data_IF_900016619063
#
_entry.id   IF_900016619063
#
_cell.length_a   1.000
_cell.length_b   1.000
_cell.length_c   1.000
_cell.angle_alpha   90.00
_cell.angle_beta   90.00
_cell.angle_gamma   90.00
#
_symmetry.space_group_name_H-M   'P 1'
#
loop_
_entity.id
_entity.type
_entity.pdbx_description
1 polymer ?
#
# COMPACT_ATOMS: atom_id res chain seq x y z
N UNK A 1 0.40 -11.26 -3.25
CA UNK A 1 -0.46 -10.25 -2.25
C UNK A 1 0.03 -9.28 -2.41
N UNK A 2 -0.21 -7.94 -1.93
CA UNK A 2 0.41 -6.39 -1.95
C UNK A 2 1.15 -6.95 -0.62
N UNK A 3 1.46 -7.90 0.25
CA UNK A 3 2.19 -8.15 1.27
C UNK A 3 3.90 -8.24 0.72
N UNK A 4 3.47 -9.01 -0.50
CA UNK A 4 4.87 -9.55 -1.03
C UNK A 4 6.13 -8.15 -1.27
N UNK A 5 5.64 -7.04 -1.78
CA UNK A 5 6.42 -6.14 -1.67
C UNK A 5 7.50 -5.65 -0.14
N UNK A 6 7.03 -6.02 1.22
CA UNK A 6 7.51 -6.34 2.31
C UNK A 6 9.15 -6.96 2.07
N UNK A 7 9.21 -8.03 0.97
CA UNK A 7 10.82 -8.33 0.69
C UNK A 7 11.62 -7.74 0.42
N UNK A 8 11.45 -6.31 0.45
CA UNK A 8 12.52 -5.45 0.38
C UNK A 8 12.97 -4.85 0.97
N UNK A 9 12.01 -4.98 2.25
CA UNK A 9 12.79 -4.66 4.04
C UNK A 9 13.22 -5.58 4.30
N UNK A 10 13.81 -7.54 3.66
CA UNK A 10 14.71 -7.81 4.85
C UNK A 10 15.65 -7.22 5.79
N UNK A 11 16.13 -6.35 5.84
CA UNK A 11 16.56 -5.83 6.58
C UNK A 11 15.58 -5.87 8.21
N UNK A 12 14.61 -6.16 8.48
CA UNK A 12 13.40 -6.26 9.03
C UNK A 12 13.38 -7.76 9.57
N UNK A 13 13.93 -8.77 9.09
CA UNK A 13 13.56 -10.11 9.16
C UNK A 13 13.93 -10.49 10.33
N UNK A 14 15.14 -10.12 10.71
CA UNK A 14 15.66 -10.86 11.95
C UNK A 14 14.85 -10.01 13.07
N UNK A 15 14.57 -8.79 13.02
CA UNK A 15 14.07 -7.76 13.62
C UNK A 15 12.78 -8.39 14.74
N UNK A 16 12.35 -8.26 16.12
CA UNK A 16 10.80 -8.42 16.69
C UNK A 16 9.67 -7.58 16.41
N UNK A 17 8.97 -8.05 15.05
CA UNK A 17 7.82 -6.97 14.82
C UNK A 17 6.71 -7.91 15.43
N UNK A 18 5.72 -7.08 15.57
CA UNK A 18 4.32 -6.99 15.54
C UNK A 18 3.44 -7.15 14.56
N UNK A 19 2.95 -8.07 14.62
CA UNK A 19 1.75 -8.27 12.76
C UNK A 19 0.45 -7.92 13.36
N UNK A 20 -0.51 -7.45 12.48
CA UNK A 20 -1.54 -6.89 12.98
C UNK A 20 -2.54 -7.31 11.45
N UNK A 21 -3.71 -7.73 11.98
CA UNK A 21 -4.58 -8.12 10.63
C UNK A 21 -5.21 -9.10 10.57
N UNK A 22 -5.99 -9.51 9.75
CA UNK A 22 -7.16 -11.02 9.60
C UNK A 22 -6.32 -12.38 9.05
N UNK A 23 -6.82 -13.41 8.96
CA UNK A 23 -6.04 -14.42 8.45
C UNK A 23 -4.69 -14.95 9.43
N UNK A 24 -4.08 -16.00 8.09
CA UNK A 24 -2.71 -16.62 9.44
C UNK A 24 -1.82 -15.58 9.01
N UNK A 25 -2.07 -14.57 9.91
CA UNK A 25 -0.89 -13.74 9.57
C UNK A 25 1.17 -13.99 9.81
N UNK A 26 0.60 -14.86 10.63
CA UNK A 26 1.85 -15.51 11.20
C UNK A 26 2.63 -16.41 10.22
N UNK A 27 1.67 -17.33 9.42
CA UNK A 27 2.03 -17.71 8.55
C UNK A 27 2.88 -16.93 6.99
N UNK A 28 2.00 -15.61 7.11
CA UNK A 28 2.00 -15.10 6.23
C UNK A 28 3.23 -14.24 6.19
N UNK A 29 3.56 -13.68 7.54
CA UNK A 29 4.68 -13.14 7.87
C UNK A 29 6.29 -14.16 7.69
N UNK A 30 6.11 -15.58 8.13
CA UNK A 30 7.43 -16.27 7.81
C UNK A 30 7.60 -16.66 6.75
N UNK A 31 6.30 -16.66 5.46
CA UNK A 31 6.85 -16.86 4.06
C UNK A 31 7.09 -15.57 3.40
N UNK A 32 7.11 -14.59 3.89
CA UNK A 32 8.02 -13.46 3.68
C UNK A 32 9.05 -13.52 4.25
N UNK A 33 9.36 -13.82 5.43
CA UNK A 33 11.16 -13.40 5.41
C UNK A 33 11.19 -13.41 7.27
N UNK A 34 9.88 -12.96 8.12
CA UNK A 34 10.06 -12.41 9.32
C UNK A 34 9.90 -13.63 10.37
N UNK A 35 11.20 -13.59 11.01
CA UNK A 35 11.28 -14.55 12.25
C UNK A 35 11.29 -14.89 13.36
N UNK A 36 11.24 -13.18 13.83
CA UNK A 36 10.40 -12.95 14.77
C UNK A 36 8.99 -12.19 15.16
N UNK A 37 7.61 -12.87 15.22
CA UNK A 37 6.92 -12.41 15.28
C UNK A 37 5.59 -12.35 16.39
N UNK A 38 5.02 -11.47 17.00
CA UNK A 38 3.99 -11.29 17.91
C UNK A 38 2.73 -10.67 17.03
N UNK A 39 1.63 -11.23 17.57
CA UNK A 39 -0.07 -11.18 16.75
C UNK A 39 0.09 -9.94 18.35
N UNK A 40 -1.22 -9.44 17.86
CA UNK A 40 -1.66 -8.16 18.85
C UNK A 40 -2.70 -9.49 19.71
N UNK A 41 -3.20 -10.42 19.11
CA UNK A 41 -3.49 -11.50 20.17
C UNK A 41 -2.95 -12.34 21.23
N UNK A 42 -1.48 -12.53 21.05
CA UNK A 42 -0.28 -13.12 21.92
C UNK A 42 -0.04 -11.58 23.01
N UNK A 43 -0.03 -10.71 22.18
CA UNK A 43 0.59 -9.62 23.19
C UNK A 43 -0.65 -9.33 23.99
N UNK A 44 -2.04 -9.04 23.63
CA UNK A 44 -3.04 -9.22 24.61
C UNK A 44 -3.14 -10.34 25.64
N UNK A 45 -2.90 -11.45 25.27
CA UNK A 45 -2.61 -12.76 26.51
C UNK A 45 -1.90 -12.26 27.41
N UNK A 46 -0.26 -11.89 26.98
CA UNK A 46 0.67 -11.61 28.13
C UNK A 46 0.60 -9.99 28.84
N UNK A 47 -0.15 -9.31 28.25
CA UNK A 47 -0.36 -7.93 29.20
C UNK A 47 -1.69 -7.83 29.01
N UNK A 48 -3.00 -8.34 29.51
CA UNK A 48 -4.45 -8.30 29.38
C UNK A 48 -4.90 -6.89 30.26
N UNK A 49 -3.28 -6.22 30.22
CA UNK A 49 -3.92 -4.53 30.78
C UNK A 49 -4.16 -3.58 29.25
N UNK A 50 -2.92 -4.12 28.46
CA UNK A 50 -3.61 -3.41 27.01
C UNK A 50 -4.28 -3.69 26.34
N UNK A 51 -5.18 -4.66 26.51
CA UNK A 51 -6.26 -4.86 25.85
C UNK A 51 -7.31 -3.76 26.31
N UNK A 52 -7.66 -2.60 25.59
CA UNK A 52 -9.44 -2.22 25.75
C UNK A 52 -10.13 -2.16 26.01
N UNK A 53 -10.58 -3.96 25.32
CA UNK A 53 -11.56 -4.45 25.58
C UNK A 53 -12.09 -5.54 26.50
N UNK A 54 -10.33 -5.15 27.46
CA UNK A 54 -10.87 -6.54 28.70
C UNK A 54 -11.68 -5.73 29.84
N UNK A 55 -11.93 -6.67 30.78
CA UNK A 55 -12.72 -6.10 32.09
C UNK A 55 -12.07 -4.72 32.52
N UNK A 56 -12.39 -3.66 32.95
CA UNK A 56 -11.70 -2.35 33.58
C UNK A 56 -10.90 -3.08 34.88
N UNK A 57 -11.37 -4.28 35.82
CA UNK A 57 -10.13 -4.53 37.02
C UNK A 57 -8.84 -5.43 36.55
N UNK A 58 -9.09 -6.11 35.42
CA UNK A 58 -8.27 -6.55 34.47
C UNK A 58 -7.27 -5.44 33.74
N UNK A 59 -7.46 -4.31 33.62
CA UNK A 59 -6.71 -3.24 33.04
C UNK A 59 -6.50 -2.54 34.46
N UNK A 60 -6.65 -2.37 35.46
CA UNK A 60 -6.43 -1.85 36.24
C UNK A 60 -5.03 -2.65 37.21
N UNK A 61 -5.37 -3.90 37.01
CA UNK A 61 -4.53 -4.85 37.62
C UNK A 61 -3.33 -5.22 37.43
N UNK A 62 -2.84 -3.80 36.05
CA UNK A 62 -1.58 -4.38 35.38
C UNK A 62 -0.11 -4.64 36.46
N UNK A 63 0.43 -5.52 36.72
CA UNK A 63 1.56 -5.66 37.06
C UNK A 63 2.42 -5.38 35.96
N UNK A 64 3.62 -4.28 35.77
CA UNK A 64 4.57 -4.10 35.35
C UNK A 64 6.02 -5.15 35.86
N UNK A 65 5.50 -6.12 35.53
CA UNK A 65 6.75 -7.01 36.35
C UNK A 65 7.49 -7.34 35.07
N UNK A 66 8.90 -7.46 35.50
CA UNK A 66 9.87 -8.14 34.56
C UNK A 66 9.33 -9.39 33.37
N UNK A 67 8.97 -8.87 32.64
CA UNK A 67 8.59 -10.07 31.68
C UNK A 67 9.52 -9.73 30.53
N UNK A 68 9.95 -11.13 29.93
CA UNK A 68 11.23 -11.67 29.38
C UNK A 68 10.28 -11.09 27.42
N UNK A 69 9.52 -10.50 26.97
CA UNK A 69 8.82 -9.59 26.05
C UNK A 69 9.89 -9.00 25.37
N UNK A 70 10.27 -9.91 24.60
CA UNK A 70 11.84 -9.04 23.35
C UNK A 70 10.92 -7.63 23.32
N UNK A 71 11.46 -7.13 22.86
CA UNK A 71 11.48 -5.28 22.64
C UNK A 71 11.30 -5.64 21.46
N UNK A 72 9.90 -4.73 20.75
CA UNK A 72 9.31 -5.34 19.24
C UNK A 72 10.32 -3.71 18.68
N UNK A 73 10.91 -4.09 17.03
CA UNK A 73 11.65 -3.18 16.19
C UNK A 73 10.42 -2.45 15.28
N UNK A 74 9.25 -3.31 15.36
CA UNK A 74 9.00 -2.24 13.81
C UNK A 74 6.97 -3.52 14.42
N UNK A 75 6.36 -2.83 13.44
CA UNK A 75 4.53 -2.53 13.28
C UNK A 75 4.47 -3.61 11.76
N UNK A 76 3.52 -4.57 11.33
CA UNK A 76 3.53 -4.56 10.11
C UNK A 76 1.90 -4.80 10.36
N UNK A 77 1.15 -3.31 9.61
CA UNK A 77 0.10 -4.02 9.20
C UNK A 77 -0.34 -4.44 8.20
N UNK A 78 -0.84 -6.02 7.96
CA UNK A 78 -1.53 -6.76 6.55
C UNK A 78 -2.61 -6.40 6.32
N UNK A 79 -3.36 -5.73 6.97
CA UNK A 79 -4.87 -5.09 7.12
C UNK A 79 -5.70 -5.00 7.88
N UNK A 80 -6.53 -5.01 7.89
CA UNK A 80 -7.70 -4.38 9.30
C UNK A 80 -8.33 -5.88 10.16
N UNK A 81 -7.83 -5.50 11.55
CA UNK A 81 -7.99 -6.24 12.54
C UNK A 81 -9.63 -6.13 12.60
N UNK A 82 -9.79 -7.94 13.57
CA UNK A 82 -11.32 -8.18 13.52
C UNK A 82 -12.06 -7.12 14.90
N UNK A 83 -11.07 -6.43 16.15
CA UNK A 83 -11.46 -5.78 17.51
C UNK A 83 -10.41 -4.38 16.68
N UNK A 84 -10.97 -3.53 16.29
CA UNK A 84 -10.00 -2.28 16.06
C UNK A 84 -9.87 -1.82 17.49
N UNK A 85 -10.30 -1.65 18.63
CA UNK A 85 -9.95 -0.77 19.49
C UNK A 85 -8.88 -1.76 20.71
N UNK A 86 -9.07 -3.19 20.56
CA UNK A 86 -8.15 -3.73 20.96
C UNK A 86 -6.40 -3.69 20.50
N UNK A 87 -6.74 -3.47 18.78
CA UNK A 87 -5.58 -3.51 17.80
C UNK A 87 -4.85 -2.02 18.08
N UNK A 88 -5.79 -1.36 18.30
CA UNK A 88 -5.53 0.67 17.81
C UNK A 88 -4.99 0.42 19.27
N UNK A 89 -5.32 0.08 20.73
CA UNK A 89 -4.97 0.66 22.11
C UNK A 89 -3.24 -0.29 21.96
N UNK A 90 -3.06 -1.61 21.42
CA UNK A 90 -1.91 -2.09 21.27
C UNK A 90 -0.68 -1.64 20.74
N UNK A 91 -1.40 -1.40 19.80
CA UNK A 91 -0.57 -0.54 18.38
C UNK A 91 0.15 0.66 19.30
N UNK A 92 -1.03 2.03 19.80
CA UNK A 92 -0.29 3.36 20.19
C UNK A 92 0.56 2.98 21.61
N UNK A 93 0.32 2.10 22.35
CA UNK A 93 1.18 1.88 23.08
C UNK A 93 2.36 1.58 22.74
N UNK A 94 2.68 0.77 21.92
CA UNK A 94 3.86 -0.17 21.40
C UNK A 94 4.81 1.26 20.88
N UNK A 95 3.54 1.86 20.08
CA UNK A 95 4.24 3.41 19.41
C UNK A 95 5.21 4.33 20.46
N UNK A 96 3.86 5.12 21.49
CA UNK A 96 4.51 5.29 22.61
C UNK A 96 5.79 4.95 23.34
N UNK A 97 5.80 3.56 24.13
CA UNK A 97 6.64 3.09 24.49
C UNK A 97 7.64 2.80 23.83
N UNK A 98 8.00 3.10 22.39
CA UNK A 98 8.92 2.38 21.59
C UNK A 98 9.53 1.03 21.23
N UNK A 99 8.14 0.31 21.55
CA UNK A 99 8.36 -1.09 21.66
C UNK A 99 8.72 -1.77 23.00
N UNK A 100 9.00 -1.49 23.77
CA UNK A 100 9.48 -1.84 24.77
C UNK A 100 8.05 -1.53 26.03
N UNK A 101 7.56 -3.00 26.26
CA UNK A 101 6.47 -3.09 27.11
C UNK A 101 6.50 -3.44 28.82
N UNK A 102 7.83 -3.48 28.87
CA UNK A 102 8.60 -4.06 30.27
C UNK A 102 9.24 -2.63 30.88
N UNK A 103 8.64 -1.56 30.66
CA UNK A 103 9.02 -0.38 31.35
C UNK A 103 8.05 0.35 31.74
N UNK A 104 8.33 1.20 33.19
CA UNK A 104 7.13 2.10 33.42
C UNK A 104 6.89 3.34 32.80
N UNK A 105 6.47 3.93 32.38
CA UNK A 105 5.40 5.42 31.91
C UNK A 105 6.99 6.44 32.36
N UNK A 106 7.18 6.00 33.69
CA UNK A 106 8.69 7.06 34.45
C UNK A 106 10.08 6.45 33.44
N UNK A 107 10.35 5.30 33.05
CA UNK A 107 11.29 5.09 32.04
C UNK A 107 11.48 5.42 30.76
N UNK A 108 9.59 5.84 30.41
CA UNK A 108 9.89 6.25 28.94
C UNK A 108 9.63 7.83 29.13
N UNK A 109 9.75 8.65 29.55
CA UNK A 109 9.52 9.94 29.81
C UNK A 109 11.14 10.43 28.91
N UNK A 110 10.84 11.24 28.05
CA UNK A 110 11.82 11.81 26.72
C UNK A 110 12.72 12.14 27.61
N UNK A 111 14.31 11.69 27.55
CA UNK A 111 15.54 12.53 27.77
C UNK A 111 15.39 13.69 27.07
N UNK A 112 15.58 14.87 27.34
CA UNK A 112 15.21 16.09 27.35
C UNK A 112 16.95 16.35 25.74
N UNK A 113 17.28 15.64 25.18
CA UNK A 113 18.32 15.28 24.14
C UNK A 113 17.67 16.02 22.77
N UNK A 114 17.36 17.08 22.63
CA UNK A 114 16.86 17.53 21.19
C UNK A 114 16.34 16.40 19.99
N UNK A 115 16.63 14.96 19.85
CA UNK A 115 16.24 14.57 19.20
C UNK A 115 14.71 14.52 18.76
N UNK A 116 14.29 14.62 17.37
CA UNK A 116 13.53 14.26 17.13
C UNK A 116 12.78 12.71 17.23
N UNK A 117 11.91 12.34 18.66
CA UNK A 117 11.75 11.10 18.44
C UNK A 117 11.36 10.47 17.42
N UNK A 118 11.29 9.58 16.77
CA UNK A 118 10.70 9.03 16.01
C UNK A 118 10.38 7.40 16.45
N UNK A 119 8.76 7.64 16.36
CA UNK A 119 8.03 6.59 16.82
C UNK A 119 8.53 4.88 15.58
N UNK A 120 8.25 3.62 16.55
CA UNK A 120 8.67 2.44 15.97
C UNK A 120 8.38 2.13 14.40
N UNK A 121 9.08 1.79 13.72
CA UNK A 121 9.19 1.80 12.04
C UNK A 121 7.44 1.21 11.61
N UNK A 122 6.37 1.72 10.87
CA UNK A 122 5.19 1.26 10.44
C UNK A 122 5.16 0.62 9.22
N UNK A 123 5.05 -0.35 8.87
CA UNK A 123 4.44 -1.14 7.47
C UNK A 123 2.83 -1.27 7.45
N UNK A 124 2.48 -1.25 6.04
CA UNK A 124 1.12 -1.13 5.98
C UNK A 124 0.55 -1.07 4.73
N UNK A 125 -0.42 -2.39 4.64
CA UNK A 125 -0.34 -3.03 3.31
C UNK A 125 -1.48 -3.19 2.64
N UNK A 126 -1.94 -2.18 2.91
CA UNK A 126 -3.16 -1.12 1.55
C UNK A 126 -3.46 -0.13 2.62
N UNK A 127 -3.99 0.95 1.40
CA UNK A 127 -4.42 2.29 1.80
C UNK A 127 -6.25 2.19 1.55
N UNK A 128 -6.83 1.28 0.88
CA UNK A 128 -8.16 1.29 1.13
C UNK A 128 -9.21 2.00 1.89
N UNK A 129 -9.62 2.72 1.95
CA UNK A 129 -10.57 3.54 2.97
C UNK A 129 -12.19 2.54 2.98
N UNK A 130 -12.82 2.10 1.80
CA UNK A 130 -13.27 1.01 1.77
C UNK A 130 -13.30 0.09 0.58
N UNK A 131 -14.14 -0.59 0.38
CA UNK A 131 -14.15 -1.92 -0.86
C UNK A 131 -15.52 -2.37 -0.73
N UNK A 132 -15.21 -3.24 -1.87
CA UNK A 132 -16.64 -3.42 -2.83
C UNK A 132 -16.85 -4.88 -2.28
N UNK A 133 -18.36 -5.51 -1.81
CA UNK A 133 -18.51 -6.75 -1.68
C UNK A 133 -19.83 -7.10 -1.84
N UNK A 134 -20.19 -7.99 -2.03
CA UNK A 134 -22.05 -8.35 -2.24
C UNK A 134 -23.07 -7.59 -1.50
N UNK A 135 -22.56 -6.83 -0.64
CA UNK A 135 -23.26 -5.56 0.12
C UNK A 135 -23.68 -4.31 -0.71
N UNK A 136 -24.51 -3.98 -0.04
CA UNK A 136 -25.64 -2.76 -1.16
C UNK A 136 -24.78 -1.41 -0.85
N UNK A 137 -23.98 -1.23 -0.10
CA UNK A 137 -22.88 -0.50 -0.12
C UNK A 137 -21.39 -0.72 0.29
N UNK A 138 -20.56 0.51 -0.26
CA UNK A 138 -18.82 -0.42 0.21
C UNK A 138 -18.94 -0.63 1.81
N UNK A 139 -18.16 -1.26 1.95
CA UNK A 139 -17.49 -1.27 3.68
C UNK A 139 -16.43 -1.07 3.59
N UNK A 140 -15.92 -0.60 4.68
CA UNK A 140 -14.46 0.20 5.52
C UNK A 140 -13.68 -0.79 5.36
N UNK A 141 -12.07 -0.58 5.24
CA UNK A 141 -10.99 -1.28 4.61
C UNK A 141 -9.85 -0.78 5.54
N UNK A 142 -8.82 -1.42 5.22
CA UNK A 142 -7.76 -0.81 6.16
C UNK A 142 -7.45 0.29 6.07
N UNK A 143 -7.29 1.06 5.09
CA UNK A 143 -7.44 2.61 4.95
C UNK A 143 -8.08 3.46 6.07
N UNK A 144 -9.15 2.87 6.14
CA UNK A 144 -10.20 3.84 7.34
C UNK A 144 -9.61 3.10 9.07
N UNK A 145 -9.20 2.18 8.82
CA UNK A 145 -8.31 2.20 10.28
C UNK A 145 -7.17 2.79 10.23
N UNK A 146 -6.47 2.68 9.50
CA UNK A 146 -5.27 3.66 9.11
C UNK A 146 -5.32 4.67 9.71
N UNK A 147 -6.75 5.43 9.32
CA UNK A 147 -6.98 6.82 9.77
C UNK A 147 -7.41 7.02 11.02
N UNK A 148 -7.98 5.72 11.92
CA UNK A 148 -8.30 5.92 13.41
C UNK A 148 -7.06 5.94 14.21
N UNK A 149 -5.90 5.39 13.31
CA UNK A 149 -4.48 5.16 14.41
C UNK A 149 -4.07 6.22 13.92
N UNK A 150 -3.73 6.78 12.30
CA UNK A 150 -3.23 8.11 12.65
C UNK A 150 -3.63 9.48 13.90
N UNK A 151 -5.17 9.95 13.71
CA UNK A 151 -6.06 10.71 14.41
C UNK A 151 -5.60 10.27 16.25
N UNK A 152 -5.71 9.02 16.40
CA UNK A 152 -5.75 9.01 18.07
C UNK A 152 -3.60 8.89 17.77
N UNK A 153 -3.03 8.63 17.66
CA UNK A 153 -1.49 8.85 17.65
C UNK A 153 -1.43 10.13 17.74
N UNK A 154 -1.50 10.86 16.61
CA UNK A 154 -1.41 12.50 16.77
C UNK A 154 -2.03 13.12 18.02
N UNK A 155 -3.14 12.50 18.16
CA UNK A 155 -3.89 12.84 19.70
C UNK A 155 -3.56 12.92 20.70
N UNK A 156 -2.48 11.68 20.79
CA UNK A 156 -2.18 11.54 21.95
C UNK A 156 -0.83 11.70 21.94
N UNK A 157 -0.01 12.04 21.11
CA UNK A 157 1.44 11.87 21.38
C UNK A 157 1.91 13.52 20.93
N UNK A 158 0.88 14.53 19.77
CA UNK A 158 1.00 15.67 18.94
C UNK A 158 1.87 15.51 17.82
N UNK A 159 2.42 13.88 17.66
CA UNK A 159 3.28 13.44 16.26
C UNK A 159 2.55 13.37 15.60
N UNK A 160 2.39 13.03 14.14
CA UNK A 160 1.86 12.59 13.06
C UNK A 160 2.69 11.26 12.70
N UNK A 161 1.68 10.24 12.76
CA UNK A 161 2.29 8.88 12.33
C UNK A 161 2.80 9.17 11.08
N UNK A 162 4.14 8.52 11.05
CA UNK A 162 5.07 7.82 9.53
C UNK A 162 4.66 6.99 9.26
N UNK A 163 4.68 6.83 8.10
CA UNK A 163 4.79 5.10 7.80
C UNK A 163 6.18 4.66 7.30
N UNK A 164 6.77 3.49 7.49
CA UNK A 164 7.94 3.26 6.70
C UNK A 164 8.17 2.47 5.28
N UNK A 165 7.12 2.13 5.35
CA UNK A 165 6.32 1.74 3.98
C UNK A 165 4.95 1.51 3.86
N UNK A 166 4.16 2.27 2.84
CA UNK A 166 3.17 1.95 3.13
C UNK A 166 2.81 1.21 1.31
N UNK A 167 2.40 -0.29 1.35
CA UNK A 167 2.69 -1.35 0.10
C UNK A 167 1.45 -1.70 -0.08
N UNK A 168 1.51 -1.76 -1.09
CA UNK A 168 0.19 -1.98 -2.13
C UNK A 168 -0.34 -0.87 -2.71
N UNK A 169 -1.09 -0.57 -3.37
CA UNK A 169 -2.07 0.39 -4.25
C UNK A 169 -2.08 1.83 -3.22
N UNK A 170 -2.06 2.64 -3.47
CA UNK A 170 -1.69 2.97 -5.25
C UNK A 170 0.06 3.69 -5.14
N UNK A 171 0.56 2.79 -4.18
CA UNK A 171 2.00 2.77 -4.31
C UNK A 171 2.63 2.28 -5.93
N UNK A 172 3.72 2.62 -5.71
CA UNK A 172 4.56 2.39 -7.40
C UNK A 172 5.19 1.46 -7.20
N UNK A 173 5.93 1.25 -5.91
CA UNK A 173 6.32 -0.63 -5.94
C UNK A 173 5.20 -1.14 -6.09
N UNK A 174 3.93 -1.25 -5.63
CA UNK A 174 2.85 -2.72 -6.27
C UNK A 174 2.50 -2.31 -7.89
N UNK A 175 2.46 -1.87 -8.14
CA UNK A 175 2.69 -1.94 -9.90
C UNK A 175 4.06 -2.36 -10.49
N UNK A 176 5.34 -2.04 -9.87
CA UNK A 176 6.26 -2.72 -10.65
C UNK A 176 6.59 -3.64 -9.65
N UNK A 177 5.93 -4.33 -8.30
CA UNK A 177 6.29 -5.91 -8.86
C UNK A 177 4.64 -6.70 -9.38
N UNK A 178 3.60 -6.10 -10.44
CA UNK A 178 2.98 -6.31 -10.49
C UNK A 178 3.58 -6.62 -12.35
N UNK A 179 3.97 -5.68 -13.03
CA UNK A 179 4.69 -5.48 -13.88
C UNK A 179 5.95 -6.08 -14.65
N UNK A 180 6.53 -6.59 -13.02
CA UNK A 180 8.00 -7.89 -13.46
C UNK A 180 6.95 -8.85 -13.37
N UNK A 181 6.23 -9.24 -12.80
CA UNK A 181 5.59 -10.54 -12.76
C UNK A 181 4.75 -10.98 -14.42
N UNK A 182 4.14 -10.03 -14.37
CA UNK A 182 3.37 -9.99 -15.80
C UNK A 182 4.25 -10.00 -16.63
N UNK A 183 5.35 -9.31 -17.24
CA UNK A 183 6.59 -9.80 -17.82
C UNK A 183 7.39 -11.61 -17.96
N UNK A 184 7.31 -12.06 -16.78
CA UNK A 184 7.65 -13.32 -16.64
C UNK A 184 6.57 -14.19 -17.21
N UNK A 185 5.17 -14.44 -16.46
CA UNK A 185 4.51 -14.54 -17.53
C UNK A 185 4.34 -14.88 -18.44
N UNK A 186 4.38 -13.55 -19.27
CA UNK A 186 3.84 -13.35 -21.07
C UNK A 186 5.83 -13.94 -21.85
N UNK A 187 6.74 -14.32 -20.70
CA UNK A 187 8.10 -15.04 -21.12
C UNK A 187 7.53 -15.97 -21.23
N UNK A 188 7.28 -16.65 -19.86
CA UNK A 188 7.26 -18.00 -19.83
C UNK A 188 5.68 -18.71 -20.51
N UNK A 189 4.38 -17.99 -20.67
CA UNK A 189 3.56 -19.08 -20.88
C UNK A 189 3.08 -18.20 -22.35
N UNK A 190 3.58 -17.67 -23.30
CA UNK A 190 3.46 -16.95 -24.25
C UNK A 190 4.25 -16.31 -25.40
N UNK A 191 5.66 -16.81 -24.74
CA UNK A 191 6.94 -16.44 -25.11
C UNK A 191 7.20 -15.54 -25.63
N UNK A 192 6.43 -14.27 -24.95
CA UNK A 192 7.42 -13.03 -25.09
C UNK A 192 8.52 -13.11 -24.55
N UNK A 193 9.85 -12.33 -25.93
CA UNK A 193 11.13 -12.09 -25.71
C UNK A 193 11.08 -10.41 -25.32
N UNK A 194 10.13 -9.56 -25.07
CA UNK A 194 10.32 -8.37 -25.19
C UNK A 194 9.07 -8.10 -24.22
N UNK A 195 9.63 -6.92 -23.41
CA UNK A 195 9.00 -6.43 -22.45
C UNK A 195 7.24 -5.71 -22.56
N UNK A 196 6.06 -6.01 -22.17
CA UNK A 196 4.77 -5.45 -22.75
C UNK A 196 4.99 -4.26 -22.92
N UNK A 197 4.29 -3.83 -23.74
CA UNK A 197 4.19 -2.59 -24.51
C UNK A 197 3.12 -1.63 -23.98
N UNK A 198 1.79 -2.17 -23.54
CA UNK A 198 0.96 -1.67 -22.52
C UNK A 198 0.17 -2.42 -21.60
N UNK A 199 -0.10 -1.80 -20.81
CA UNK A 199 -0.78 -2.77 -19.26
C UNK A 199 -1.68 -2.18 -18.64
N UNK A 200 -3.00 -2.33 -19.29
CA UNK A 200 -4.53 -2.18 -18.64
C UNK A 200 -4.66 -2.34 -17.62
N UNK A 201 -4.93 -1.38 -16.37
CA UNK A 201 -5.12 -1.28 -14.79
C UNK A 201 -6.70 -1.18 -14.82
N UNK A 202 -7.41 -2.10 -14.67
CA UNK A 202 -9.21 -1.93 -14.37
C UNK A 202 -9.25 -1.90 -12.56
N UNK A 203 -9.61 -1.55 -12.61
CA UNK A 203 -10.39 -1.29 -11.07
C UNK A 203 -11.52 -0.23 -10.34
N UNK A 204 -11.96 -0.31 -9.76
CA UNK A 204 -13.47 0.44 -9.38
C UNK A 204 -13.16 1.25 -8.26
N UNK A 205 -12.20 1.74 -7.45
CA UNK A 205 -11.79 2.99 -6.48
C UNK A 205 -10.87 3.73 -7.45
N UNK A 206 -11.40 5.24 -7.71
CA UNK A 206 -10.44 6.09 -8.67
C UNK A 206 -9.12 6.41 -7.27
N UNK A 207 -9.18 6.66 -6.55
CA UNK A 207 -8.51 7.36 -5.05
C UNK A 207 -7.15 6.03 -4.85
N UNK A 208 -7.37 5.07 -5.38
CA UNK A 208 -6.22 3.97 -5.37
C UNK A 208 -5.72 3.20 -6.68
N UNK A 209 -6.79 2.70 -7.70
CA UNK A 209 -6.52 1.97 -8.18
C UNK A 209 -6.22 2.91 -10.10
N UNK A 210 -7.11 3.91 -10.08
CA UNK A 210 -6.82 4.78 -11.18
C UNK A 210 -5.59 5.83 -10.76
N UNK A 211 -5.98 6.48 -9.60
CA UNK A 211 -4.85 6.76 -8.87
C UNK A 211 -3.22 6.09 -9.15
N UNK A 212 -2.69 5.03 -8.89
CA UNK A 212 -2.17 3.95 -8.71
C UNK A 212 -1.25 3.89 -10.18
N UNK A 213 -2.10 3.21 -11.20
CA UNK A 213 -2.11 3.24 -12.48
C UNK A 213 -1.06 4.42 -12.89
N UNK A 214 -2.10 5.69 -13.11
CA UNK A 214 -1.91 6.70 -13.47
C UNK A 214 -0.23 7.35 -12.85
N UNK A 215 -0.20 7.50 -11.53
CA UNK A 215 0.97 7.71 -10.87
C UNK A 215 2.03 6.94 -11.77
N UNK A 216 1.72 5.67 -11.63
CA UNK A 216 3.29 4.60 -11.98
C UNK A 216 3.54 4.78 -13.40
N UNK A 217 2.53 4.82 -14.04
CA UNK A 217 2.39 5.61 -15.47
C UNK A 217 3.60 6.85 -15.60
N UNK A 218 3.40 7.77 -14.69
CA UNK A 218 4.00 8.68 -14.87
C UNK A 218 5.71 8.50 -14.46
N UNK A 219 5.63 8.01 -13.22
CA UNK A 219 6.76 7.27 -12.56
C UNK A 219 7.96 6.94 -14.04
N UNK A 220 6.91 5.72 -14.89
CA UNK A 220 7.85 5.29 -15.67
C UNK A 220 8.27 5.69 -16.81
N UNK A 221 7.89 7.60 -16.73
CA UNK A 221 7.84 8.58 -17.76
C UNK A 221 8.86 9.42 -17.28
N UNK A 222 9.23 9.29 -15.83
CA UNK A 222 10.38 10.41 -15.46
C UNK A 222 11.39 9.81 -14.83
N UNK A 223 11.29 8.77 -14.79
CA UNK A 223 12.60 7.61 -14.23
C UNK A 223 13.71 7.60 -15.36
N UNK A 224 14.55 7.48 -14.96
CA UNK A 224 16.03 6.70 -16.10
C UNK A 224 16.50 5.57 -15.96
N UNK A 225 16.67 5.32 -17.34
CA UNK A 225 16.29 3.59 -17.60
C UNK A 225 17.66 2.73 -16.45
N UNK A 226 18.49 3.20 -16.00
CA UNK A 226 19.65 2.91 -15.25
C UNK A 226 19.46 3.02 -13.65
N UNK A 227 18.64 3.88 -13.82
CA UNK A 227 17.20 3.35 -12.79
C UNK A 227 16.46 2.52 -12.11
N UNK A 228 15.86 2.44 -13.36
CA UNK A 228 14.23 1.46 -13.87
C UNK A 228 15.05 -0.04 -13.41
N UNK A 229 16.45 -0.56 -14.54
CA UNK A 229 17.05 -1.80 -14.18
C UNK A 229 17.52 -2.13 -13.02
N UNK A 230 18.43 -1.25 -12.24
CA UNK A 230 18.30 -1.73 -10.99
C UNK A 230 16.97 -2.14 -9.80
N UNK A 231 16.14 -1.45 -10.12
CA UNK A 231 14.93 -1.78 -9.18
C UNK A 231 14.32 -2.66 -10.00
N UNK A 232 14.13 -2.86 -11.16
CA UNK A 232 13.57 -4.23 -12.14
C UNK A 232 14.42 -5.54 -11.70
N UNK A 233 16.03 -4.88 -11.79
CA UNK A 233 16.72 -6.50 -11.06
C UNK A 233 16.01 -7.29 -9.80
N UNK A 234 16.54 -5.94 -9.21
CA UNK A 234 15.80 -6.40 -7.54
C UNK A 234 14.80 -6.92 -7.12
N UNK A 235 13.56 -6.63 -8.15
CA UNK A 235 12.06 -6.53 -8.01
C UNK A 235 11.82 -8.58 -8.90
N UNK A 236 12.85 -8.22 -9.96
CA UNK A 236 12.73 -10.04 -10.67
C UNK A 236 13.53 -10.99 -9.72
N UNK A 237 14.10 -10.26 -8.65
CA UNK A 237 15.05 -11.49 -7.97
C UNK A 237 14.20 -11.87 -6.85
N UNK A 238 12.75 -10.96 -6.09
CA UNK A 238 12.09 -11.34 -4.97
C UNK A 238 10.72 -12.08 -5.76
N UNK A 239 10.77 -11.57 -7.37
CA UNK A 239 9.75 -12.14 -8.00
C UNK A 239 9.57 -13.85 -8.03
N UNK A 240 11.12 -13.82 -8.51
CA UNK A 240 11.93 -15.55 -8.57
C UNK A 240 11.59 -16.21 -7.05
N UNK A 241 11.95 -15.51 -6.03
CA UNK A 241 11.82 -16.49 -5.08
C UNK A 241 10.33 -16.77 -4.41
N UNK A 242 9.45 -15.70 -4.48
CA UNK A 242 8.12 -15.87 -4.61
C UNK A 242 7.64 -16.62 -5.35
N UNK A 243 8.01 -16.75 -6.96
CA UNK A 243 7.96 -18.04 -7.53
C UNK A 243 8.51 -18.12 -8.37
N UNK A 244 8.92 -19.46 -7.97
CA UNK A 244 10.49 -20.23 -8.89
C UNK A 244 9.87 -20.85 -10.15
N UNK A 245 8.92 -20.76 -10.22
CA UNK A 245 8.30 -21.61 -10.81
C UNK A 245 8.09 -20.58 -12.74
N UNK A 246 7.93 -18.98 -12.00
CA UNK A 246 7.69 -18.05 -13.51
C UNK A 246 9.33 -17.52 -14.09
N UNK A 247 10.28 -18.08 -13.57
CA UNK A 247 11.60 -17.13 -13.47
C UNK A 247 12.84 -18.29 -14.29
N UNK A 248 12.94 -18.48 -15.34
CA UNK A 248 14.13 -19.42 -15.30
C UNK A 248 14.93 -19.43 -14.59
N UNK A 249 16.23 -21.17 -14.08
CA UNK A 249 17.39 -20.55 -13.17
C UNK A 249 18.42 -20.40 -13.57
N UNK A 250 18.18 -18.86 -13.90
CA UNK A 250 19.32 -18.40 -14.43
C UNK A 250 19.47 -17.70 -12.78
N UNK A 251 20.60 -18.18 -12.09
CA UNK A 251 21.02 -17.72 -10.67
C UNK A 251 21.69 -16.22 -10.79
N UNK A 252 20.01 -15.56 -9.95
CA UNK A 252 20.13 -14.47 -9.49
C UNK A 252 20.86 -14.36 -8.30
N UNK A 253 21.99 -13.89 -8.70
CA UNK A 253 22.48 -13.37 -7.12
C UNK A 253 21.84 -12.52 -6.97
N UNK A 254 21.57 -12.31 -5.52
CA UNK A 254 20.82 -11.28 -4.60
C UNK A 254 21.93 -9.93 -4.98
N UNK A 255 21.76 -9.24 -5.59
CA UNK A 255 22.42 -7.89 -5.74
C UNK A 255 22.15 -7.38 -4.11
N UNK A 256 22.35 -7.80 -3.53
CA UNK A 256 23.02 -7.47 -2.18
C UNK A 256 23.38 -5.84 -2.02
N UNK A 257 22.65 -4.68 -1.59
CA UNK A 257 22.44 -3.67 -1.35
C UNK A 257 23.83 -3.79 -0.24
N UNK A 258 25.05 -3.43 -0.11
CA UNK A 258 25.51 -2.71 0.92
C UNK A 258 24.71 -1.41 0.72
N UNK A 259 24.62 -0.98 1.76
CA UNK A 259 23.66 0.44 2.46
C UNK A 259 24.81 0.75 2.77
N UNK A 260 25.98 1.88 1.55
CA UNK A 260 26.38 2.93 1.29
C UNK A 260 25.81 3.89 1.68
N UNK A 261 26.16 4.72 2.50
CA UNK A 261 25.52 6.24 2.38
C UNK A 261 25.42 6.99 2.09
N UNK A 262 25.83 6.42 0.45
CA UNK A 262 25.29 7.27 -0.85
C UNK A 262 24.63 7.07 -1.15
N UNK A 263 23.11 6.87 -1.18
CA UNK A 263 22.23 6.42 -1.48
C UNK A 263 21.40 6.75 -2.17
N UNK A 264 21.05 6.39 -3.32
CA UNK A 264 19.74 7.54 -4.37
C UNK A 264 18.76 8.21 -4.04
N UNK A 265 18.20 9.26 -3.69
CA UNK A 265 17.31 9.73 -2.98
C UNK A 265 15.80 8.63 -3.60
N UNK A 266 16.01 8.30 -5.19
CA UNK A 266 14.89 7.45 -5.04
C UNK A 266 14.43 6.15 -4.43
N UNK A 267 15.70 5.73 -4.56
CA UNK A 267 15.91 4.45 -3.96
C UNK A 267 15.59 3.98 -2.58
N UNK A 268 16.06 5.50 -1.52
CA UNK A 268 15.51 5.47 0.03
C UNK A 268 14.12 6.02 -0.17
N UNK A 269 13.83 6.74 -0.86
CA UNK A 269 11.99 6.64 -1.27
C UNK A 269 11.19 5.83 -1.09
N UNK A 270 11.39 4.87 -2.50
CA UNK A 270 11.12 3.66 -2.40
C UNK A 270 11.34 2.78 -1.11
N UNK A 271 12.17 2.80 -0.36
CA UNK A 271 12.87 2.11 0.52
C UNK A 271 12.20 3.05 1.85
N UNK A 272 11.36 4.15 2.14
CA UNK A 272 11.07 5.08 3.05
C UNK A 272 9.63 5.92 2.52
N UNK A 273 8.91 5.50 3.20
CA UNK A 273 7.79 6.20 3.50
C UNK A 273 7.79 7.50 3.54
N UNK A 274 8.70 8.26 4.30
CA UNK A 274 8.54 9.12 4.62
C UNK A 274 9.73 10.10 3.60
N UNK A 275 9.98 9.67 2.72
CA UNK A 275 10.43 10.79 1.68
C UNK A 275 9.82 10.17 0.75
N UNK A 276 9.01 9.37 -0.09
CA UNK A 276 8.39 9.20 -0.86
C UNK A 276 7.29 10.51 -0.91
N UNK A 277 6.76 10.76 0.10
CA UNK A 277 5.66 11.89 -0.59
C UNK A 277 6.72 13.21 -1.47
N UNK A 278 7.91 13.33 -0.64
CA UNK A 278 8.34 15.02 -1.47
C UNK A 278 8.77 14.41 -2.53
N UNK A 279 9.58 13.04 -2.80
CA UNK A 279 9.67 12.65 -4.54
C UNK A 279 8.84 12.36 -5.37
N UNK A 280 7.90 11.69 -4.58
CA UNK A 280 6.31 11.48 -5.93
C UNK A 280 5.96 12.99 -5.67
N UNK A 281 5.89 13.85 -5.10
CA UNK A 281 5.41 15.38 -5.63
C UNK A 281 6.57 16.12 -6.13
N UNK A 282 7.69 16.04 -6.39
CA UNK A 282 8.53 16.59 -7.19
C UNK A 282 8.39 15.96 -8.93
N UNK A 283 8.33 14.49 -8.69
CA UNK A 283 7.56 13.87 -10.16
C UNK A 283 6.46 14.30 -10.51
N UNK A 284 5.43 14.34 -10.11
CA UNK A 284 3.95 14.65 -10.10
C UNK A 284 4.16 16.05 -10.58
N UNK A 285 5.17 16.88 -10.53
CA UNK A 285 5.23 18.57 -10.96
C UNK A 285 5.82 18.57 -12.12
N UNK A 286 6.55 17.83 -12.15
CA UNK A 286 7.76 17.58 -13.49
C UNK A 286 7.29 17.44 -15.08
N UNK A 287 7.72 17.86 -15.92
CA UNK A 287 6.85 17.65 -17.10
C UNK A 287 7.86 16.83 -17.73
N UNK A 288 7.26 15.58 -18.31
CA UNK A 288 7.74 14.43 -18.94
C UNK A 288 7.74 14.04 -20.15
N UNK A 289 9.06 14.09 -21.13
CA UNK A 289 8.92 14.14 -22.69
C UNK A 289 8.98 12.85 -23.45
N UNK A 290 9.57 12.20 -21.95
CA UNK A 290 9.92 10.68 -22.25
C UNK A 290 9.04 9.77 -23.15
N UNK A 291 9.50 8.63 -24.25
CA UNK A 291 8.80 7.49 -24.35
C UNK A 291 9.17 6.10 -23.97
N UNK A 292 8.29 6.01 -23.40
CA UNK A 292 8.50 4.65 -22.21
C UNK A 292 8.11 3.38 -23.35
N UNK A 293 9.35 2.56 -22.46
CA UNK A 293 9.10 0.71 -23.16
C UNK A 293 7.46 0.51 -23.31
N UNK A 294 6.93 0.74 -21.75
CA UNK A 294 5.49 0.56 -21.31
C UNK A 294 4.77 1.62 -20.91
N UNK A 295 3.58 1.91 -20.96
CA UNK A 295 2.80 2.55 -21.04
C UNK A 295 1.17 1.92 -19.73
N UNK A 296 1.18 2.13 -18.80
CA UNK A 296 -0.03 1.88 -17.93
C UNK A 296 -1.42 2.65 -18.55
N UNK A 297 -2.60 2.53 -18.70
CA UNK A 297 -3.89 2.87 -19.10
C UNK A 297 -4.77 2.36 -17.87
N UNK A 298 -5.17 3.26 -17.21
CA UNK A 298 -5.96 3.20 -16.21
C UNK A 298 -8.02 3.00 -16.81
N UNK A 299 -8.46 2.11 -16.42
CA UNK A 299 -9.90 1.64 -16.42
C UNK A 299 -10.99 1.56 -15.47
N UNK A 300 -11.36 2.80 -15.00
CA UNK A 300 -12.43 2.89 -13.95
C UNK A 300 -13.67 1.92 -14.53
N UNK A 301 -14.23 0.89 -13.48
CA UNK A 301 -15.45 0.18 -13.66
C UNK A 301 -16.17 0.83 -12.46
N UNK A 302 -17.46 0.30 -12.81
CA UNK A 302 -18.66 0.94 -12.54
C UNK A 302 -19.36 0.05 -11.55
N UNK A 303 -19.40 -0.75 -11.17
CA UNK A 303 -19.58 -2.16 -10.61
C UNK A 303 -18.84 -2.46 -8.90
N UNK A 304 -18.07 -1.45 -8.49
CA UNK A 304 -17.73 -1.40 -6.85
C UNK A 304 -17.50 -0.37 -6.32
N UNK A 305 -16.48 0.15 -5.42
CA UNK A 305 -16.40 1.34 -4.92
C UNK A 305 -16.95 2.19 -5.60
N UNK A 306 -16.65 2.93 -6.83
CA UNK A 306 -17.73 3.85 -7.19
C UNK A 306 -18.91 3.24 -8.31
N UNK A 307 -19.66 3.86 -7.98
CA UNK A 307 -21.07 3.39 -8.73
C UNK A 307 -21.57 4.18 -9.02
N UNK A 308 -22.35 3.96 -10.71
CA UNK A 308 -23.05 5.09 -11.00
C UNK A 308 -24.76 5.31 -10.56
N UNK A 309 -25.06 6.15 -9.96
CA UNK A 309 -26.37 6.58 -9.16
C UNK A 309 -27.28 6.78 -10.10
N UNK A 310 -27.91 5.73 -11.13
CA UNK A 310 -29.01 6.53 -12.14
C UNK A 310 -30.32 7.04 -11.56
N UNK A 311 -30.27 7.36 -10.34
CA UNK A 311 -31.83 8.03 -10.40
C UNK A 311 -31.87 9.16 -9.67
N UNK A 312 -30.59 10.15 -9.40
CA UNK A 312 -30.87 11.40 -9.11
C UNK A 312 -29.98 12.71 -9.98
N UNK A 313 -30.38 13.29 -10.84
CA UNK A 313 -29.91 14.55 -11.37
C UNK A 313 -29.44 15.32 -9.90
N UNK A 314 -30.14 15.61 -9.03
CA UNK A 314 -29.91 15.57 -8.03
C UNK A 314 -28.37 15.44 -6.60
N UNK A 315 -28.58 14.27 -6.71
CA UNK A 315 -27.38 13.73 -5.99
C UNK A 315 -26.28 12.67 -7.24
N UNK A 316 -25.85 13.32 -7.85
CA UNK A 316 -24.73 13.23 -8.44
C UNK A 316 -23.57 12.53 -7.86
N UNK A 317 -23.49 12.35 -6.06
CA UNK A 317 -22.32 12.77 -5.31
C UNK A 317 -22.60 11.04 -4.99
N UNK A 318 -21.42 10.35 -5.34
CA UNK A 318 -21.08 9.07 -4.66
C UNK A 318 -21.07 9.52 -3.00
N UNK A 319 -21.57 8.14 -2.45
CA UNK A 319 -21.97 8.34 -1.05
C UNK A 319 -20.86 8.38 -0.61
N UNK A 320 -19.17 8.22 -0.56
CA UNK A 320 -18.30 8.68 -0.43
C UNK A 320 -17.33 9.38 -1.37
N UNK A 321 -16.54 10.44 -1.15
CA UNK A 321 -15.36 11.41 -2.06
C UNK A 321 -14.52 10.22 -2.31
N UNK A 322 -14.87 10.18 -3.92
CA UNK A 322 -14.18 9.14 -4.59
C UNK A 322 -12.32 8.89 -4.78
N UNK A 323 -11.98 10.34 -4.19
CA UNK A 323 -10.90 11.11 -5.00
C UNK A 323 -9.69 11.47 -3.16
N UNK A 324 -10.69 10.72 -2.43
CA UNK A 324 -9.41 10.74 -1.06
C UNK A 324 -8.55 9.71 -1.35
N UNK A 325 -7.60 10.32 -1.60
CA UNK A 325 -5.79 10.07 -1.69
C UNK A 325 -5.34 9.66 -0.55
N UNK A 326 -5.03 8.93 -0.25
CA UNK A 326 -3.89 8.66 1.36
C UNK A 326 -2.85 9.89 1.55
N UNK A 327 -3.18 10.73 2.51
CA UNK A 327 -1.83 11.65 2.67
C UNK A 327 -0.55 11.52 2.15
N UNK A 328 -0.18 10.25 2.33
CA UNK A 328 1.23 9.87 1.95
C UNK A 328 1.44 10.04 0.76
N UNK A 329 0.71 10.28 -0.40
CA UNK A 329 1.32 10.38 -1.71
C UNK A 329 0.32 11.78 -2.47
N UNK A 330 1.10 12.53 -3.11
CA UNK A 330 0.81 13.78 -3.63
C UNK A 330 -0.60 13.96 -4.11
N UNK A 331 -1.44 14.48 -3.74
CA UNK A 331 -2.81 15.35 -4.14
C UNK A 331 -2.48 16.00 -5.73
N UNK A 332 -2.94 15.28 -6.88
CA UNK A 332 -3.36 15.45 -7.80
C UNK A 332 -4.88 15.15 -8.79
N UNK A 333 -5.35 15.91 -8.90
CA UNK A 333 -6.80 15.66 -9.78
C UNK A 333 -6.77 14.97 -10.74
N UNK A 334 -5.71 15.02 -12.34
CA UNK A 334 -5.83 14.43 -12.55
C UNK A 334 -4.92 12.67 -12.91
N UNK A 335 -4.80 12.69 -11.74
CA UNK A 335 -3.95 11.32 -11.78
C UNK A 335 -5.44 10.30 -11.17
N UNK A 336 -7.02 11.10 -10.70
CA UNK A 336 -8.04 10.67 -9.96
C UNK A 336 -8.56 10.04 -11.54
N UNK A 337 -8.21 10.53 -12.87
CA UNK A 337 -9.04 10.35 -14.12
C UNK A 337 -8.56 9.34 -14.76
N UNK A 338 -9.60 8.60 -15.05
CA UNK A 338 -9.44 7.04 -15.57
C UNK A 338 -9.19 7.42 -16.68
N UNK A 339 -8.65 6.57 -17.57
CA UNK A 339 -8.38 6.71 -19.28
C UNK A 339 -9.67 6.20 -19.47
N UNK A 340 -10.43 5.34 -19.47
CA UNK A 340 -11.85 4.48 -19.87
C UNK A 340 -12.44 4.46 -18.97
N UNK A 341 -13.61 4.49 -19.02
CA UNK A 341 -14.66 3.99 -18.06
C UNK A 341 -15.76 3.50 -18.66
N UNK A 342 -16.20 1.99 -17.94
CA UNK A 342 -16.43 0.91 -18.13
C UNK A 342 -17.58 0.36 -17.43
N UNK A 343 -19.10 0.19 -17.72
CA UNK A 343 -20.02 -0.80 -16.93
C UNK A 343 -19.12 -1.35 -15.93
N UNK A 344 -18.95 -2.91 -16.22
CA UNK A 344 -18.07 -3.86 -15.16
C UNK A 344 -16.56 -4.10 -16.40
N UNK A 345 -16.37 -5.19 -15.47
CA UNK A 345 -15.05 -5.46 -16.29
C UNK A 345 -15.54 -6.17 -17.64
N UNK A 346 -16.15 -6.78 -17.91
CA UNK A 346 -16.71 -7.42 -19.35
C UNK A 346 -16.68 -6.54 -20.48
N UNK A 347 -17.16 -5.35 -19.99
CA UNK A 347 -16.84 -4.55 -21.20
C UNK A 347 -16.07 -3.37 -21.39
N UNK A 348 -15.09 -3.30 -19.96
CA UNK A 348 -13.94 -2.64 -20.16
C UNK A 348 -12.97 -4.22 -21.19
N UNK A 349 -12.95 -5.66 -20.69
CA UNK A 349 -12.03 -6.55 -21.37
C UNK A 349 -12.78 -6.75 -23.23
N UNK A 350 -13.46 -6.38 -23.50
CA UNK A 350 -14.30 -5.91 -24.46
C UNK A 350 -13.49 -4.50 -25.59
N UNK A 351 -13.32 -3.58 -24.54
CA UNK A 351 -12.80 -2.60 -25.55
C UNK A 351 -11.34 -2.94 -25.40
N UNK A 352 -10.62 -3.53 -24.63
CA UNK A 352 -9.45 -3.14 -24.92
C UNK A 352 -9.06 -4.16 -26.04
N UNK A 353 -9.79 -5.65 -26.16
CA UNK A 353 -9.57 -5.75 -27.57
C UNK A 353 -10.04 -5.60 -28.48
N UNK A 354 -11.40 -4.61 -28.81
CA UNK A 354 -11.36 -3.96 -29.79
C UNK A 354 -10.86 -2.94 -30.33
N UNK A 355 -9.89 -2.00 -29.03
CA UNK A 355 -8.42 -1.18 -29.51
C UNK A 355 -7.47 -1.64 -29.86
N UNK A 356 -7.18 -3.03 -29.51
CA UNK A 356 -5.99 -3.65 -30.04
C UNK A 356 -6.50 -4.49 -30.81
N UNK A 357 -7.28 -4.36 -31.68
CA UNK A 357 -7.80 -4.55 -33.11
C UNK A 357 -7.89 -6.34 -33.30
N UNK A 358 -8.47 -6.84 -31.96
CA UNK A 358 -8.61 -8.39 -32.08
C UNK A 358 -9.92 -8.60 -31.86
N UNK A 359 -10.92 -7.67 -32.20
CA UNK A 359 -12.22 -7.97 -32.62
C UNK A 359 -13.04 -6.97 -34.03
N UNK A 360 -13.68 -8.53 -34.28
CA UNK A 360 -14.59 -7.60 -35.30
C UNK A 360 -16.20 -6.89 -34.94
N UNK A 361 -16.25 -5.83 -35.39
CA UNK A 361 -17.82 -5.19 -35.26
C UNK A 361 -19.12 -5.19 -34.83
N UNK A 362 -18.59 -5.12 -33.03
CA UNK A 362 -19.55 -4.91 -32.00
C UNK A 362 -19.49 -3.28 -31.83
N UNK A 363 -20.25 -3.08 -31.71
CA UNK A 363 -20.89 -1.10 -30.73
C UNK A 363 -20.70 -1.73 -29.33
N UNK A 364 -18.76 -1.40 -29.39
CA UNK A 364 -18.45 -0.94 -28.13
C UNK A 364 -18.71 0.54 -27.65
N UNK A 365 -19.87 0.64 -26.57
CA UNK A 365 -20.51 2.08 -25.69
C UNK A 365 -19.47 2.68 -24.78
N UNK A 366 -18.55 2.59 -25.46
CA UNK A 366 -17.73 3.33 -24.05
C UNK A 366 -16.92 4.64 -24.83
N UNK A 367 -17.45 5.59 -23.28
CA UNK A 367 -16.98 6.93 -23.53
C UNK A 367 -15.63 7.56 -23.64
N UNK A 368 -15.28 7.78 -24.36
CA UNK A 368 -13.17 8.65 -23.80
C UNK A 368 -14.16 9.62 -23.40
N UNK A 369 -13.33 9.77 -21.53
CA UNK A 369 -13.46 10.16 -20.88
C UNK A 369 -14.68 10.09 -19.88
N UNK A 370 -14.31 9.85 -18.37
CA UNK A 370 -15.77 10.23 -17.37
C UNK A 370 -16.15 11.86 -17.64
N UNK A 371 -18.12 11.95 -18.21
CA UNK A 371 -17.69 13.22 -18.06
C UNK A 371 -18.47 13.63 -16.81
N UNK A 372 -17.80 13.15 -15.26
CA UNK A 372 -18.41 13.46 -13.88
C UNK A 372 -17.48 13.25 -13.12
N UNK A 373 -16.07 13.50 -13.42
CA UNK A 373 -14.93 13.87 -12.99
C UNK A 373 -14.58 15.41 -12.56
N UNK A 374 -14.84 15.83 -13.61
CA UNK A 374 -14.64 17.28 -14.40
C UNK A 374 -15.69 18.29 -12.96
N UNK A 375 -16.99 17.60 -12.52
CA UNK A 375 -17.48 19.05 -11.42
C UNK A 375 -16.89 18.79 -10.03
N UNK A 376 -15.91 18.49 -9.50
CA UNK A 376 -15.29 17.92 -7.90
C UNK A 376 -14.25 18.90 -8.00
N UNK A 377 -13.55 19.11 -9.43
CA UNK A 377 -12.41 19.93 -9.35
C UNK A 377 -12.79 21.38 -9.69
N UNK A 378 -13.98 21.79 -9.87
CA UNK A 378 -14.45 23.46 -10.26
C UNK A 378 -15.16 23.71 -8.96
N UNK A 379 -15.52 23.53 -8.00
CA UNK A 379 -16.33 24.00 -6.39
C UNK A 379 -15.03 24.38 -5.76
N UNK A 380 -15.06 25.85 -5.51
CA UNK A 380 -13.99 26.91 -4.48
C UNK A 380 -13.89 26.17 -2.89
#
# INVERSE_FOLDING_TARGET
MSHTALRLYSCYFEKHVVICGQGPVKDIARKIGFKHCSTIEEISSMFPWLDACKPKERICEGDVGKNNFEKVEAIILFGEPERWEQSLQIIIDLLLQNGDLGKTPEEHLPQVDGASHSHLPVFACSSDLVWASGAPTPRIAHGSFLSCLETLYQRMSGQCLTYTGLVGKPSPLAYMFALSQLNSIASKNFGATKPLKRVYCIGDNPAVDVYGANLYNMCLQSISDEKLESLSTRVNFLVKEERPALIPSTPLTDPALACTENDDRWKRSIESSALMPQSLCELVFQKSKRITPCTLESILVLTGVYQEHRKSHRLRHSLYNPCQVHPCFPYRSTLCEPRYVARDVAEAVKYILHIEGLSDHGEVDVTPCCPYLDEVARSP
#
